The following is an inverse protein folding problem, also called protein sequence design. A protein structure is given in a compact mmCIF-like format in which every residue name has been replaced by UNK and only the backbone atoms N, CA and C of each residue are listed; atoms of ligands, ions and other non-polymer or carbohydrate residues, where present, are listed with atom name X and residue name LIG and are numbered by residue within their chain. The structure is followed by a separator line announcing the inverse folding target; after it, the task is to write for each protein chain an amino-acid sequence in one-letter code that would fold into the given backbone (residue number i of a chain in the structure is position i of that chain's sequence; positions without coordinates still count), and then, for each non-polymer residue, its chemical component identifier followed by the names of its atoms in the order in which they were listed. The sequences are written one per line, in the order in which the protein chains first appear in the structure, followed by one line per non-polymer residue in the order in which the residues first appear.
data_IF_841891788501
#
_entry.id   IF_841891788501
#
_cell.length_a   1.000
_cell.length_b   1.000
_cell.length_c   1.000
_cell.angle_alpha   90.00
_cell.angle_beta   90.00
_cell.angle_gamma   90.00
#
_symmetry.space_group_name_H-M   'P 1'
#
loop_
_entity.id
_entity.type
_entity.pdbx_description
1 polymer ?
#
# COMPACT_ATOMS: atom_id res chain seq x y z
N UNK A 1 2.73 9.50 0.13
CA UNK A 1 2.58 8.22 -0.54
C UNK A 1 1.08 7.95 -0.54
N UNK A 2 0.70 7.60 -1.75
CA UNK A 2 -1.25 7.43 -1.66
C UNK A 2 -1.06 5.89 -2.35
N UNK A 3 -2.30 4.97 -1.80
CA UNK A 3 -2.64 4.35 -3.18
C UNK A 3 -3.79 4.69 -3.78
N UNK A 4 -2.97 4.23 -5.41
CA UNK A 4 -4.40 4.16 -6.60
C UNK A 4 -4.71 3.30 -6.67
N UNK A 5 -5.90 3.15 -6.96
CA UNK A 5 -6.83 1.56 -7.71
C UNK A 5 -6.60 1.45 -8.91
N UNK A 6 -6.80 0.47 -9.56
CA UNK A 6 -7.67 -0.12 -10.81
C UNK A 6 -8.53 -1.59 -10.79
N UNK A 7 -9.77 -1.15 -11.60
CA UNK A 7 -10.16 -2.52 -11.67
C UNK A 7 -9.12 -3.37 -12.53
N UNK A 8 -9.17 -4.94 -12.28
CA UNK A 8 -8.21 -5.69 -13.24
C UNK A 8 -9.49 -7.13 -13.23
N UNK A 9 -8.97 -7.75 -14.11
CA UNK A 9 -9.75 -9.30 -14.39
C UNK A 9 -8.36 -10.56 -14.41
N UNK A 10 -9.06 -11.49 -13.22
CA UNK A 10 -8.03 -12.52 -13.09
C UNK A 10 -8.72 -13.48 -14.10
N UNK A 11 -7.92 -14.81 -14.24
CA UNK A 11 -8.41 -15.97 -15.22
C UNK A 11 -9.24 -16.47 -14.58
N UNK A 12 -10.62 -16.84 -15.74
CA UNK A 12 -12.10 -17.50 -15.45
C UNK A 12 -12.49 -15.93 -15.07
N UNK A 13 -12.23 -14.74 -15.87
CA UNK A 13 -13.69 -13.23 -16.00
C UNK A 13 -13.75 -12.56 -14.43
N UNK A 14 -13.03 -12.82 -13.36
CA UNK A 14 -13.76 -11.99 -11.84
C UNK A 14 -12.70 -11.15 -11.55
N UNK A 15 -13.48 -10.28 -11.32
CA UNK A 15 -12.91 -8.59 -11.41
C UNK A 15 -12.06 -8.22 -9.66
N UNK A 16 -11.10 -7.91 -9.65
CA UNK A 16 -10.48 -7.65 -8.56
C UNK A 16 -10.06 -6.01 -8.67
N UNK A 17 -9.97 -5.16 -7.54
CA UNK A 17 -9.43 -4.27 -6.72
C UNK A 17 -8.10 -4.31 -6.83
N UNK A 18 -7.28 -3.46 -8.14
CA UNK A 18 -5.79 -4.04 -8.07
C UNK A 18 -5.30 -2.68 -7.67
N UNK A 19 -4.57 -2.52 -6.31
CA UNK A 19 -3.55 -1.98 -5.26
C UNK A 19 -2.12 -1.20 -5.76
N UNK A 20 -2.17 0.57 -6.05
CA UNK A 20 -0.66 0.32 -6.31
C UNK A 20 -0.59 1.57 -5.33
N UNK A 21 0.88 1.50 -4.70
CA UNK A 21 1.27 2.83 -4.28
C UNK A 21 2.01 3.73 -5.10
N UNK A 22 1.47 4.85 -4.76
CA UNK A 22 2.11 5.49 -5.65
C UNK A 22 2.75 6.89 -5.04
N UNK A 23 3.49 7.67 -5.67
CA UNK A 23 3.93 9.30 -4.83
C UNK A 23 3.50 9.86 -5.89
N UNK A 24 3.55 11.33 -6.07
CA UNK A 24 3.14 12.49 -6.46
C UNK A 24 4.64 13.20 -6.87
N UNK A 25 5.42 13.91 -7.98
CA UNK A 25 6.54 14.28 -7.91
C UNK A 25 6.15 14.89 -8.79
N UNK A 26 7.23 16.34 -9.09
CA UNK A 26 6.94 17.71 -9.80
C UNK A 26 7.91 17.60 -10.95
N UNK A 27 7.33 17.19 -12.25
CA UNK A 27 7.98 17.39 -13.20
C UNK A 27 8.10 18.84 -14.10
N UNK A 28 9.12 19.61 -13.84
CA UNK A 28 8.66 20.86 -14.30
C UNK A 28 7.40 21.77 -13.73
N UNK A 29 6.17 21.91 -14.42
CA UNK A 29 5.28 22.55 -14.33
C UNK A 29 4.18 21.91 -14.12
N UNK A 30 3.84 19.96 -14.17
CA UNK A 30 3.06 19.09 -13.97
C UNK A 30 3.14 18.91 -12.67
N UNK A 31 2.16 17.95 -12.17
CA UNK A 31 2.54 17.08 -11.10
C UNK A 31 2.06 15.57 -11.73
N UNK A 32 2.88 14.79 -11.65
CA UNK A 32 3.02 13.55 -12.00
C UNK A 32 2.74 12.64 -10.97
N UNK A 33 2.51 11.00 -11.07
CA UNK A 33 2.08 9.85 -10.04
C UNK A 33 3.14 8.73 -10.96
N UNK A 34 4.19 8.31 -10.17
CA UNK A 34 4.75 7.32 -9.74
C UNK A 34 4.62 6.04 -9.25
N UNK A 35 5.02 5.08 -9.82
CA UNK A 35 4.19 3.59 -8.82
C UNK A 35 5.40 2.94 -8.50
N UNK A 36 5.46 3.20 -6.90
CA UNK A 36 6.17 2.60 -6.45
C UNK A 36 6.29 1.25 -6.24
N UNK A 37 4.70 0.52 -5.59
CA UNK A 37 4.71 -1.27 -5.44
C UNK A 37 3.96 -1.11 -6.06
N UNK A 38 3.57 -2.63 -6.70
CA UNK A 38 2.08 -3.08 -7.24
C UNK A 38 1.73 -4.49 -5.95
N UNK A 39 0.69 -3.82 -5.08
CA UNK A 39 0.41 -4.69 -3.71
C UNK A 39 -0.61 -5.76 -4.65
N UNK A 40 -1.34 -5.55 -5.53
CA UNK A 40 -2.35 -6.50 -6.01
C UNK A 40 -3.23 -6.40 -5.43
N UNK A 41 -4.36 -7.40 -5.43
CA UNK A 41 -5.97 -7.70 -4.73
C UNK A 41 -5.74 -7.77 -2.52
N UNK A 42 -5.49 -6.21 -2.77
CA UNK A 42 -5.50 -5.86 -0.94
C UNK A 42 -6.83 -6.70 -0.07
N UNK A 43 -7.97 -6.56 -0.93
CA UNK A 43 -9.24 -6.95 -0.30
C UNK A 43 -9.17 -8.45 0.12
N UNK A 44 -8.66 -8.78 -0.40
CA UNK A 44 -8.36 -10.67 -0.10
C UNK A 44 -7.64 -11.03 0.78
N UNK A 45 -6.63 -10.10 1.13
CA UNK A 45 -6.10 -10.55 2.63
C UNK A 45 -6.02 -9.30 3.66
N UNK A 46 -6.77 -8.19 3.43
CA UNK A 46 -7.02 -7.39 4.18
C UNK A 46 -8.14 -6.37 4.75
N UNK A 47 -9.40 -6.36 5.58
CA UNK A 47 -10.32 -5.66 5.23
C UNK A 47 -10.18 -4.38 5.08
N UNK A 48 -11.35 -3.70 3.77
CA UNK A 48 -11.12 -1.95 3.71
C UNK A 48 -10.74 -1.40 4.49
N UNK A 49 -11.25 -1.20 5.72
CA UNK A 49 -10.78 -0.39 6.66
C UNK A 49 -9.92 -0.47 7.08
N UNK A 50 -9.01 -1.63 6.72
CA UNK A 50 -7.43 -1.55 7.47
C UNK A 50 -6.63 -1.18 6.64
N UNK A 51 -6.83 -1.05 4.98
CA UNK A 51 -6.07 -0.78 3.96
C UNK A 51 -5.47 0.53 4.14
N UNK A 52 -6.11 1.74 4.46
CA UNK A 52 -5.62 3.53 4.95
C UNK A 52 -4.36 3.17 6.19
N UNK A 53 -4.37 2.56 6.83
CA UNK A 53 -3.57 1.83 7.76
C UNK A 53 -2.21 1.52 7.56
N UNK A 54 -2.33 0.11 6.06
CA UNK A 54 -1.29 -0.03 5.57
C UNK A 54 -0.53 1.11 4.96
N UNK A 55 -1.49 1.60 3.91
CA UNK A 55 -0.87 3.09 3.43
C UNK A 55 0.14 3.58 3.87
N UNK A 56 -0.57 3.90 5.18
CA UNK A 56 0.08 5.07 6.10
C UNK A 56 1.36 4.71 7.15
N UNK A 57 1.37 2.56 6.99
CA UNK A 57 2.40 1.93 7.37
C UNK A 57 3.10 2.02 6.98
N UNK A 58 3.31 1.45 5.49
CA UNK A 58 4.12 1.61 4.26
C UNK A 58 4.97 3.36 4.47
N UNK A 59 4.27 3.90 4.62
CA UNK A 59 4.66 5.42 4.71
C UNK A 59 6.09 5.54 5.83
N UNK A 60 5.53 5.47 6.64
CA UNK A 60 6.66 5.26 7.86
C UNK A 60 7.45 4.51 7.96
N UNK A 61 7.83 3.48 7.57
CA UNK A 61 8.86 2.74 7.42
C UNK A 61 9.50 3.08 6.04
N UNK A 62 9.33 3.63 4.99
CA UNK A 62 9.57 3.89 3.89
C UNK A 62 10.31 5.32 3.87
N UNK A 63 9.51 6.09 4.15
CA UNK A 63 10.13 7.49 3.98
C UNK A 63 10.43 7.95 5.46
N UNK A 64 9.65 7.21 6.58
CA UNK A 64 10.12 8.07 7.84
C UNK A 64 11.58 6.84 8.73
N UNK A 65 11.17 5.79 7.93
CA UNK A 65 12.71 4.87 8.69
C UNK A 65 12.37 4.09 9.86
N UNK A 66 10.91 4.37 10.40
CA UNK A 66 10.16 3.73 11.44
C UNK A 66 10.40 2.10 11.45
N UNK A 67 10.85 1.48 11.69
CA UNK A 67 11.08 -0.01 11.57
C UNK A 67 10.48 -0.84 12.29
N UNK A 68 9.82 0.20 13.92
CA UNK A 68 9.26 -0.82 14.65
C UNK A 68 8.06 0.22 15.04
N UNK A 69 7.06 -0.56 15.63
CA UNK A 69 5.97 0.45 16.74
C UNK A 69 6.12 -0.63 17.71
N UNK A 70 6.45 0.40 18.57
CA UNK A 70 6.15 -0.11 20.13
C UNK A 70 4.47 0.13 20.80
N UNK A 71 3.40 -0.68 20.51
CA UNK A 71 2.41 -0.25 20.69
C UNK A 71 1.38 -1.39 21.12
N UNK A 72 0.32 -1.13 22.23
CA UNK A 72 -0.27 -2.55 22.73
C UNK A 72 -1.58 -2.52 20.88
N UNK A 73 -1.78 -1.03 20.45
CA UNK A 73 -2.80 -1.07 19.29
C UNK A 73 -1.77 -1.66 17.87
N UNK A 74 -0.99 -2.02 17.96
CA UNK A 74 -0.42 -2.80 16.82
C UNK A 74 -1.10 -3.49 16.27
N UNK A 75 -1.73 -3.57 14.92
CA UNK A 75 -2.22 -4.63 14.22
C UNK A 75 -0.99 -5.59 13.90
N UNK A 76 -1.10 -6.27 14.00
CA UNK A 76 0.00 -7.83 13.56
C UNK A 76 -0.51 -8.32 12.11
N UNK A 77 -1.62 -7.80 11.57
CA UNK A 77 -1.82 -7.86 9.91
C UNK A 77 -1.35 -6.99 9.21
N UNK A 78 -1.02 -5.88 9.47
CA UNK A 78 -0.70 -4.79 8.75
C UNK A 78 0.51 -4.89 9.05
N UNK A 79 1.15 -4.88 9.86
CA UNK A 79 2.74 -5.36 10.00
C UNK A 79 3.33 -6.24 9.41
N UNK A 80 2.41 -6.78 9.13
CA UNK A 80 3.15 -8.59 8.48
C UNK A 80 2.81 -8.08 7.01
N UNK A 81 1.68 -7.24 6.65
CA UNK A 81 1.85 -6.79 5.34
C UNK A 81 2.52 -5.88 5.01
N UNK A 82 2.73 -4.87 5.48
CA UNK A 82 3.92 -3.93 5.66
C UNK A 82 5.51 -4.46 5.30
N UNK A 83 5.83 -5.29 5.95
CA UNK A 83 6.91 -6.31 6.46
C UNK A 83 7.26 -6.61 4.80
N UNK A 84 6.57 -7.66 4.42
CA UNK A 84 6.29 -8.43 3.42
C UNK A 84 6.32 -7.44 1.64
N UNK A 85 5.96 -6.44 2.00
CA UNK A 85 5.89 -5.20 0.78
C UNK A 85 7.20 -4.32 0.77
N UNK A 86 7.40 -4.00 1.71
CA UNK A 86 9.02 -3.04 2.42
C UNK A 86 10.07 -3.98 2.20
N UNK A 87 10.48 -5.12 2.23
CA UNK A 87 11.30 -6.13 2.04
C UNK A 87 12.13 -6.00 3.32
N UNK A 88 11.68 -5.51 4.30
CA UNK A 88 12.35 -6.16 5.28
C UNK A 88 11.82 -7.55 5.97
#
# INVERSE_FOLDING_TARGET
MFFKTSIKQKDGGHEYTHYRLCESYREGRFIRNRTLLSLGDLESVLPPEKIPFLCKRINQVYLEGKTFIISSLRDDKVEALCTKYVGL
#
